data_IF_861500274411
#
_entry.id   IF_861500274411
#
_cell.length_a   1.000
_cell.length_b   1.000
_cell.length_c   1.000
_cell.angle_alpha   90.00
_cell.angle_beta   90.00
_cell.angle_gamma   90.00
#
_symmetry.space_group_name_H-M   'P 1'
#
loop_
_entity.id
_entity.type
_entity.pdbx_description
1 polymer ?
#
# COMPACT_ATOMS: atom_id res chain seq x y z
N UNK A 1 6.31 8.48 -6.95
CA UNK A 1 7.62 8.14 -6.28
C UNK A 1 6.81 6.57 -5.73
N UNK A 2 8.12 5.69 -5.54
CA UNK A 2 6.98 4.51 -4.68
C UNK A 2 7.56 4.81 -3.16
N UNK A 3 7.07 4.30 -2.27
CA UNK A 3 7.27 4.17 -0.99
C UNK A 3 6.82 2.76 -0.42
N UNK A 4 7.67 2.58 0.07
CA UNK A 4 7.56 1.01 0.77
C UNK A 4 8.01 1.18 2.32
N UNK A 5 6.74 0.84 3.52
CA UNK A 5 7.09 0.97 5.04
C UNK A 5 7.19 -1.12 5.29
N UNK A 6 8.55 -1.33 5.85
CA UNK A 6 8.34 -2.57 6.13
C UNK A 6 8.74 -2.95 7.68
N UNK A 7 8.06 -3.46 8.15
CA UNK A 7 7.88 -3.75 9.79
C UNK A 7 8.44 -5.33 9.58
N UNK A 8 9.26 -5.95 11.23
CA UNK A 8 10.04 -6.93 11.43
C UNK A 8 9.80 -6.62 12.63
N UNK A 9 9.39 -7.87 13.31
CA UNK A 9 8.85 -7.71 14.83
C UNK A 9 10.44 -6.85 16.02
N UNK A 10 11.81 -8.02 15.14
CA UNK A 10 13.25 -7.72 15.97
C UNK A 10 13.54 -6.18 15.47
N UNK A 11 13.56 -6.23 14.29
CA UNK A 11 14.84 -5.39 13.19
C UNK A 11 13.85 -3.86 13.14
N UNK A 12 12.43 -4.30 13.77
CA UNK A 12 12.11 -2.49 13.17
C UNK A 12 11.52 -1.79 12.35
N UNK A 13 10.94 -1.26 12.20
CA UNK A 13 10.05 -0.42 10.91
C UNK A 13 11.29 0.40 10.21
N UNK A 14 11.96 0.22 9.16
CA UNK A 14 12.19 0.60 7.66
C UNK A 14 11.53 1.25 6.95
N UNK A 15 11.92 2.55 6.03
CA UNK A 15 11.01 3.19 5.40
C UNK A 15 11.69 3.07 3.76
N UNK A 16 11.38 3.16 2.98
CA UNK A 16 11.70 3.01 1.55
C UNK A 16 11.28 4.18 0.19
N UNK A 17 12.37 4.95 -0.04
CA UNK A 17 11.69 6.05 -0.76
C UNK A 17 12.82 5.33 -2.36
N UNK A 18 11.35 5.19 -3.57
CA UNK A 18 12.24 4.79 -4.63
C UNK A 18 13.00 3.39 -4.34
N UNK A 19 12.88 2.35 -3.95
CA UNK A 19 13.46 1.36 -3.58
C UNK A 19 14.54 1.30 -2.96
N UNK A 20 14.75 2.88 -1.95
CA UNK A 20 16.68 3.04 -1.41
C UNK A 20 15.92 3.21 0.24
N UNK A 21 16.39 2.27 1.33
CA UNK A 21 16.03 3.02 2.45
C UNK A 21 16.23 4.29 2.97
N UNK A 22 15.41 5.07 3.45
CA UNK A 22 15.63 6.14 3.86
C UNK A 22 15.07 6.73 5.34
N UNK A 23 15.02 5.61 5.72
CA UNK A 23 15.37 5.93 7.47
C UNK A 23 14.33 4.41 8.66
N UNK A 24 15.49 4.46 9.44
CA UNK A 24 14.52 3.33 10.53
C UNK A 24 14.67 3.54 11.62
N UNK A 25 13.91 2.50 12.12
CA UNK A 25 13.62 2.75 13.94
C UNK A 25 13.72 1.37 14.48
N UNK A 26 15.09 1.43 15.27
CA UNK A 26 15.56 -0.05 15.66
C UNK A 26 14.70 -0.85 16.95
N UNK A 27 13.97 -1.40 16.47
CA UNK A 27 12.83 -2.58 17.56
C UNK A 27 11.65 -1.58 17.83
N UNK A 28 10.12 -2.52 17.68
CA UNK A 28 9.59 -1.94 17.88
C UNK A 28 8.62 -2.69 19.15
N UNK A 29 8.86 -1.76 20.59
CA UNK A 29 8.87 -2.69 21.44
C UNK A 29 7.33 -3.18 22.32
N UNK A 30 6.43 -2.54 21.80
CA UNK A 30 5.16 -2.02 21.81
C UNK A 30 3.99 -2.21 20.69
N UNK A 31 2.83 -3.31 20.15
CA UNK A 31 2.06 -3.62 19.49
C UNK A 31 0.79 -2.91 20.12
N UNK A 32 0.27 -1.58 19.79
CA UNK A 32 -1.17 -2.41 19.95
C UNK A 32 -2.15 -2.25 19.28
N UNK A 33 -3.09 -3.28 19.12
CA UNK A 33 -4.21 -3.32 18.20
C UNK A 33 -4.90 -2.22 18.01
N UNK A 34 -5.47 -1.39 17.29
CA UNK A 34 -6.13 -0.26 17.71
C UNK A 34 -7.48 -0.42 17.88
N UNK A 35 -8.31 -0.47 18.43
CA UNK A 35 -9.53 -0.78 19.42
C UNK A 35 -10.72 -0.27 18.44
N UNK A 36 -10.62 0.80 17.24
CA UNK A 36 -11.68 1.58 17.32
C UNK A 36 -11.71 1.18 15.50
N UNK A 37 -11.22 0.74 14.72
CA UNK A 37 -11.11 -0.37 13.20
C UNK A 37 -10.64 -1.32 12.75
N UNK A 38 -11.40 -2.16 12.32
CA UNK A 38 -10.93 -3.52 11.44
C UNK A 38 -10.79 -2.91 10.44
N UNK A 39 -11.32 -1.74 9.97
CA UNK A 39 -11.22 -1.20 8.28
C UNK A 39 -9.93 0.18 8.19
N UNK A 40 -9.56 -0.60 6.84
CA UNK A 40 -8.34 0.05 6.33
C UNK A 40 -8.51 1.61 5.52
N UNK A 41 -7.76 2.54 6.07
CA UNK A 41 -8.00 3.72 5.52
C UNK A 41 -6.46 4.23 4.33
N UNK A 42 -6.77 4.65 2.65
CA UNK A 42 -5.95 5.54 2.44
C UNK A 42 -6.54 7.19 2.31
N UNK A 43 -5.41 7.56 2.84
CA UNK A 43 -5.43 9.20 2.13
C UNK A 43 -6.36 9.69 2.85
N UNK A 44 -6.98 9.12 4.31
CA UNK A 44 -7.56 9.77 5.52
C UNK A 44 -7.49 9.02 6.48
N UNK A 45 -7.98 9.61 7.60
CA UNK A 45 -8.22 8.87 8.99
C UNK A 45 -9.71 8.24 9.10
N UNK A 46 -9.78 7.38 10.04
CA UNK A 46 -10.89 6.75 10.56
C UNK A 46 -11.99 7.69 10.38
N UNK A 47 -11.87 8.74 10.86
CA UNK A 47 -12.81 9.82 11.20
C UNK A 47 -13.04 10.94 10.21
N UNK A 48 -12.17 10.72 9.17
CA UNK A 48 -12.37 11.81 7.87
C UNK A 48 -12.06 12.95 7.59
N UNK A 49 -11.45 13.30 9.58
CA UNK A 49 -11.16 14.63 10.07
C UNK A 49 -9.98 15.27 9.00
N UNK A 50 -9.02 14.24 8.63
CA UNK A 50 -7.33 14.23 8.59
C UNK A 50 -7.57 14.20 7.08
N UNK A 51 -6.93 14.13 6.20
CA UNK A 51 -6.71 14.09 4.49
C UNK A 51 -5.61 14.26 3.86
N UNK A 52 -5.22 13.42 3.58
CA UNK A 52 -3.46 13.92 2.17
C UNK A 52 -4.02 14.02 1.01
N UNK A 53 -3.92 15.18 0.15
CA UNK A 53 -3.60 15.47 -1.10
C UNK A 53 -2.65 14.50 -1.89
N UNK A 54 -2.78 14.09 -2.58
CA UNK A 54 -1.92 12.99 -3.94
C UNK A 54 -2.54 12.12 -4.88
N UNK A 55 -1.89 11.46 -5.41
CA UNK A 55 -2.07 10.33 -6.09
C UNK A 55 -1.72 8.99 -5.61
N UNK A 56 -2.55 8.12 -5.79
CA UNK A 56 -2.68 6.75 -5.39
C UNK A 56 -2.47 5.90 -6.89
N UNK A 57 -1.17 4.95 -6.76
CA UNK A 57 -1.14 4.06 -7.57
C UNK A 57 -0.77 2.55 -6.82
N UNK A 58 -1.20 1.09 -7.30
CA UNK A 58 -0.49 -0.11 -7.42
C UNK A 58 0.01 -0.19 -5.46
N UNK A 59 -1.17 0.22 -4.63
CA UNK A 59 -1.26 0.05 -3.40
C UNK A 59 -1.25 -1.63 -2.89
N UNK A 60 0.03 -1.93 -2.16
CA UNK A 60 0.05 -3.12 -1.69
C UNK A 60 0.04 -3.36 -0.73
N UNK A 61 -0.29 -4.77 0.50
CA UNK A 61 -0.17 -5.36 1.61
C UNK A 61 0.06 -6.35 1.43
N UNK A 62 1.28 -6.39 2.53
CA UNK A 62 2.03 -8.35 2.45
C UNK A 62 1.68 -8.54 4.09
N UNK A 63 1.49 -9.64 4.26
CA UNK A 63 2.13 -10.35 5.59
C UNK A 63 3.01 -10.69 6.21
N UNK A 64 3.86 -10.52 5.08
CA UNK A 64 5.56 -10.19 5.64
C UNK A 64 6.56 -9.10 4.93
N UNK A 65 7.62 -9.40 5.70
CA UNK A 65 8.95 -8.36 5.46
C UNK A 65 8.99 -8.67 4.18
N UNK A 66 9.24 -7.75 3.07
CA UNK A 66 9.94 -7.68 1.80
C UNK A 66 11.59 -7.03 2.44
N UNK A 67 12.27 -7.78 1.93
CA UNK A 67 13.67 -7.23 1.87
C UNK A 67 13.43 -6.21 0.39
N UNK A 68 14.92 -5.67 0.75
CA UNK A 68 15.36 -4.62 -0.16
C UNK A 68 15.41 -4.75 -1.60
N UNK A 69 16.43 -5.70 -1.75
CA UNK A 69 15.57 -6.26 -3.39
C UNK A 69 14.58 -6.91 -3.99
N UNK A 70 13.72 -7.15 -3.31
CA UNK A 70 12.21 -7.60 -3.52
C UNK A 70 11.53 -6.07 -4.02
N UNK A 71 11.79 -5.07 -3.13
CA UNK A 71 11.43 -3.57 -3.50
C UNK A 71 11.81 -2.93 -4.18
N UNK A 72 13.20 -3.25 -4.46
CA UNK A 72 14.18 -2.90 -5.58
C UNK A 72 13.17 -3.61 -7.32
N UNK A 73 13.14 -4.18 -7.35
CA UNK A 73 12.63 -5.33 -8.06
C UNK A 73 10.96 -4.96 -8.11
N UNK A 74 10.33 -4.89 -7.57
CA UNK A 74 9.00 -4.91 -8.30
C UNK A 74 8.48 -3.61 -7.94
N UNK A 75 9.25 -2.68 -7.37
CA UNK A 75 8.54 -1.05 -7.45
C UNK A 75 7.91 -0.60 -8.61
N UNK A 76 8.38 -0.85 -9.57
CA UNK A 76 7.81 -0.33 -11.00
C UNK A 76 7.23 -1.76 -11.90
N UNK A 77 7.02 -2.57 -11.18
CA UNK A 77 6.45 -4.11 -11.85
C UNK A 77 4.75 -4.06 -11.52
N UNK A 78 3.88 -4.43 -12.69
CA UNK A 78 3.09 -4.87 -12.18
C UNK A 78 2.59 -6.36 -11.69
N UNK A 79 2.31 -6.41 -10.42
CA UNK A 79 2.45 -7.80 -9.91
C UNK A 79 0.90 -8.74 -10.42
N UNK A 80 1.04 -9.92 -9.97
CA UNK A 80 -0.46 -11.01 -10.98
C UNK A 80 -1.94 -10.69 -9.79
N UNK A 81 -0.93 -10.43 -8.42
CA UNK A 81 -2.34 -10.52 -7.22
C UNK A 81 -2.73 -12.07 -6.53
N UNK A 82 -0.83 -12.91 -6.89
CA UNK A 82 -0.65 -14.19 -6.50
C UNK A 82 0.50 -14.57 -5.96
N UNK A 83 0.74 -13.60 -5.24
CA UNK A 83 1.95 -13.73 -5.31
C UNK A 83 2.14 -14.27 -3.58
N UNK A 84 3.12 -14.52 -3.08
CA UNK A 84 2.88 -15.47 -1.77
C UNK A 84 3.09 -14.51 -0.82
N UNK A 85 2.51 -14.28 0.22
CA UNK A 85 2.03 -13.33 1.21
C UNK A 85 1.49 -12.07 1.06
N UNK A 86 0.92 -11.93 -0.24
CA UNK A 86 0.39 -10.66 -0.79
C UNK A 86 -0.98 -10.93 -0.03
N UNK A 87 -1.66 -10.26 0.72
CA UNK A 87 -2.84 -10.12 1.78
C UNK A 87 -3.76 -8.99 1.05
N UNK A 88 -3.77 -7.83 0.26
CA UNK A 88 -4.24 -6.94 -0.34
C UNK A 88 -3.68 -6.07 -1.43
N UNK A 89 -4.36 -6.31 -3.18
CA UNK A 89 -3.81 -5.44 -3.73
C UNK A 89 -4.47 -4.48 -4.37
N UNK A 90 -4.29 -3.23 -4.74
CA UNK A 90 -5.41 -2.15 -5.31
C UNK A 90 -4.17 -1.65 -6.58
N UNK A 91 -4.57 -2.19 -7.68
CA UNK A 91 -3.97 -1.73 -8.97
C UNK A 91 -4.39 -0.03 -8.98
N UNK A 92 -5.46 -0.10 -8.51
CA UNK A 92 -6.01 1.46 -8.94
C UNK A 92 -5.93 1.98 -10.66
N UNK A 93 -6.15 1.12 -11.01
CA UNK A 93 -6.48 1.47 -13.37
C UNK A 93 -7.69 1.65 -13.46
N UNK A 94 -8.79 1.12 -13.20
CA UNK A 94 -9.78 0.36 -13.53
C UNK A 94 -10.65 1.77 -14.35
N UNK A 95 -10.22 3.40 -14.06
CA UNK A 95 -10.62 4.70 -14.71
C UNK A 95 -12.35 5.10 -14.61
N UNK A 96 -13.01 4.15 -13.65
CA UNK A 96 -14.13 5.29 -13.67
C UNK A 96 -14.85 4.10 -12.32
N UNK A 97 -15.76 4.60 -11.92
CA UNK A 97 -16.34 3.62 -10.65
C UNK A 97 -15.99 4.40 -8.92
N UNK A 98 -16.56 3.85 -7.97
CA UNK A 98 -16.06 4.32 -6.89
C UNK A 98 -15.12 3.12 -5.91
N UNK A 99 -14.87 2.27 -6.58
CA UNK A 99 -14.76 0.72 -5.72
C UNK A 99 -13.44 0.49 -6.66
N UNK A 100 -12.47 0.79 -5.19
CA UNK A 100 -11.20 0.22 -5.75
C UNK A 100 -11.20 -1.54 -5.22
N UNK A 101 -10.78 -1.85 -6.69
CA UNK A 101 -10.85 -3.82 -6.61
C UNK A 101 -9.80 -3.99 -6.28
N UNK A 102 -9.44 -4.84 -5.31
CA UNK A 102 -8.24 -5.79 -4.77
C UNK A 102 -8.23 -7.03 -5.51
N UNK A 103 -7.23 -7.45 -5.91
CA UNK A 103 -6.86 -8.11 -7.21
C UNK A 103 -6.21 -9.67 -6.86
N UNK A 104 -5.84 -9.62 -5.13
CA UNK A 104 -6.22 -11.06 -4.40
C UNK A 104 -7.43 -11.41 -4.45
N UNK A 105 -6.86 -13.15 -3.85
CA UNK A 105 -8.27 -13.44 -3.86
C UNK A 105 -9.00 -13.10 -2.85
N UNK A 106 -8.63 -12.33 -1.69
CA UNK A 106 -8.94 -11.77 -0.41
C UNK A 106 -10.64 -10.90 -0.37
N UNK A 107 -10.62 -10.88 -1.73
CA UNK A 107 -11.82 -9.73 -2.01
C UNK A 107 -12.48 -8.08 -1.06
N UNK A 108 -10.66 -7.62 -0.63
CA UNK A 108 -10.89 -6.49 0.07
C UNK A 108 -10.83 -5.63 -0.55
N UNK A 109 -12.42 -5.31 -1.23
CA UNK A 109 -12.79 -4.24 -2.03
C UNK A 109 -12.93 -3.16 -1.12
N UNK A 110 -12.32 -1.83 -1.97
CA UNK A 110 -12.63 -0.93 -0.99
C UNK A 110 -13.74 0.51 -1.35
N UNK A 111 -13.92 1.23 -0.94
CA UNK A 111 -14.64 2.35 -1.39
C UNK A 111 -14.60 3.68 -1.74
N UNK A 112 -14.45 4.59 -2.65
CA UNK A 112 -13.62 5.39 -3.08
C UNK A 112 -14.41 6.95 -2.27
N UNK A 113 -14.07 7.42 -2.04
CA UNK A 113 -15.07 8.67 -1.38
C UNK A 113 -14.47 9.96 -1.70
N UNK A 114 -15.11 11.14 -2.60
CA UNK A 114 -14.18 12.19 -3.34
C UNK A 114 -12.66 12.29 -4.05
N UNK A 115 -12.48 10.90 -4.07
CA UNK A 115 -11.33 11.21 -4.95
C UNK A 115 -11.50 11.15 -6.46
N UNK A 116 -10.77 11.27 -7.25
CA UNK A 116 -11.04 11.29 -9.31
C UNK A 116 -10.29 10.36 -9.65
N UNK A 117 -10.46 9.82 -10.76
CA UNK A 117 -9.50 9.09 -11.49
C UNK A 117 -8.88 9.42 -12.85
N UNK A 118 -7.32 9.84 -12.35
CA UNK A 118 -6.49 9.97 -13.29
C UNK A 118 -6.14 9.72 -14.41
N UNK A 119 -6.61 10.10 -15.75
CA UNK A 119 -6.16 9.38 -17.00
C UNK A 119 -4.25 9.73 -17.10
N UNK A 120 -3.97 8.74 -16.34
CA UNK A 120 -2.20 8.42 -16.77
C UNK A 120 -2.25 8.34 -18.46
N UNK A 121 -1.40 9.35 -19.32
CA UNK A 121 -1.04 8.63 -20.86
C UNK A 121 -0.46 7.17 -20.62
N UNK A 122 -1.14 6.18 -21.40
CA UNK A 122 -0.35 4.72 -21.10
C UNK A 122 0.63 4.97 -21.20
N UNK A 123 1.89 4.61 -19.92
CA UNK A 123 3.25 4.08 -20.27
C UNK A 123 3.38 2.73 -20.91
N UNK A 124 4.13 3.20 -21.88
CA UNK A 124 4.99 2.16 -22.82
C UNK A 124 5.58 1.30 -21.84
N UNK A 125 4.70 -0.35 -21.65
CA UNK A 125 5.71 -1.38 -21.07
C UNK A 125 6.97 -1.62 -21.89
#
# INVERSE_FOLDING_TARGET
YHVAVVFERETGVTMYLDGSAVGSLLSVTELSENPFSKQLYFMSDIQRAHRCSGILSDVRIWDRALTETEIQQQKNERLHGTEAGLIGYWKLNNGVGSTAIDATENNNNGAIYGAVWLNHPVEPY
#
